data_IF_478096652895
#
_entry.id   IF_478096652895
#
_cell.length_a   1.000
_cell.length_b   1.000
_cell.length_c   1.000
_cell.angle_alpha   90.00
_cell.angle_beta   90.00
_cell.angle_gamma   90.00
#
_symmetry.space_group_name_H-M   'P 1'
#
loop_
_entity.id
_entity.type
_entity.pdbx_description
1 polymer ?
#
# COMPACT_ATOMS: atom_id res chain seq x y z
N UNK A 1 -5.04 -23.79 17.90
CA UNK A 1 -5.64 -22.15 17.38
C UNK A 1 -6.44 -22.80 16.00
N UNK A 2 -7.69 -22.40 15.97
CA UNK A 2 -8.41 -22.19 14.67
C UNK A 2 -7.52 -21.45 13.68
N UNK A 3 -7.92 -21.39 11.89
CA UNK A 3 -7.11 -21.10 10.73
C UNK A 3 -8.08 -19.24 11.31
N UNK A 4 -9.02 -19.17 11.74
CA UNK A 4 -10.04 -17.92 11.77
C UNK A 4 -9.39 -17.09 12.51
N UNK A 5 -8.42 -17.56 13.54
CA UNK A 5 -8.04 -16.97 14.80
C UNK A 5 -6.32 -16.14 13.87
N UNK A 6 -5.62 -17.02 13.16
CA UNK A 6 -4.43 -16.40 12.24
C UNK A 6 -4.73 -15.62 11.27
N UNK A 7 -6.27 -15.88 10.50
CA UNK A 7 -6.49 -14.85 9.92
C UNK A 7 -7.10 -13.71 10.67
N UNK A 8 -7.41 -13.51 11.74
CA UNK A 8 -8.12 -12.36 12.23
C UNK A 8 -6.56 -11.29 12.95
N UNK A 9 -6.14 -12.08 13.39
CA UNK A 9 -4.49 -11.99 12.88
C UNK A 9 -4.05 -10.91 12.27
N UNK A 10 -3.69 -11.40 11.03
CA UNK A 10 -3.75 -10.85 9.60
C UNK A 10 -4.11 -9.40 9.34
N UNK A 11 -5.52 -9.57 9.14
CA UNK A 11 -6.36 -8.24 9.14
C UNK A 11 -6.37 -7.15 10.30
N UNK A 12 -6.13 -7.80 11.17
CA UNK A 12 -5.99 -6.98 12.33
C UNK A 12 -3.95 -6.07 12.22
N UNK A 13 -3.25 -7.08 11.89
CA UNK A 13 -1.79 -6.55 11.04
C UNK A 13 -1.93 -5.75 9.69
N UNK A 14 -2.83 -5.98 8.88
CA UNK A 14 -2.57 -5.05 8.31
C UNK A 14 -3.30 -3.70 8.29
N UNK A 15 -4.37 -3.27 9.40
CA UNK A 15 -4.54 -2.03 9.66
C UNK A 15 -3.61 -1.59 10.63
N UNK A 16 -3.01 -2.50 11.15
CA UNK A 16 -1.76 -1.83 12.25
C UNK A 16 -0.46 -0.91 10.89
N UNK A 17 -0.36 -1.88 9.87
CA UNK A 17 0.41 -1.26 8.94
C UNK A 17 -0.64 0.00 8.10
N UNK A 18 -1.72 0.12 7.94
CA UNK A 18 -2.11 1.33 7.38
C UNK A 18 -1.87 2.49 8.41
N UNK A 19 -2.31 2.63 9.09
CA UNK A 19 -1.92 3.52 10.09
C UNK A 19 -0.94 4.14 10.46
N UNK A 20 0.21 3.12 10.20
CA UNK A 20 1.49 3.35 9.90
C UNK A 20 2.08 3.97 8.80
N UNK A 21 1.30 4.22 8.09
CA UNK A 21 1.83 4.79 6.21
C UNK A 21 0.98 5.95 6.63
N UNK A 22 -0.55 6.20 7.01
CA UNK A 22 -0.68 7.23 7.76
C UNK A 22 -0.16 8.48 8.74
N UNK A 23 0.48 7.67 9.34
CA UNK A 23 1.69 8.17 10.47
C UNK A 23 2.68 8.95 9.87
N UNK A 24 3.08 8.24 8.61
CA UNK A 24 4.20 8.59 7.62
C UNK A 24 3.77 10.06 7.03
N UNK A 25 2.56 9.58 6.58
CA UNK A 25 2.09 10.80 5.50
C UNK A 25 1.98 12.01 6.11
N UNK A 26 1.05 11.98 7.18
CA UNK A 26 1.40 13.22 8.29
C UNK A 26 2.59 13.70 8.53
N UNK A 27 3.56 13.49 8.87
CA UNK A 27 4.96 13.71 9.22
C UNK A 27 5.56 14.32 8.02
N UNK A 28 5.51 13.86 6.78
CA UNK A 28 6.08 14.59 5.99
C UNK A 28 5.59 16.46 5.22
N UNK A 29 6.68 16.88 5.07
CA UNK A 29 6.77 18.29 4.48
C UNK A 29 6.39 18.41 2.73
N UNK A 30 6.26 19.52 2.06
CA UNK A 30 5.91 19.27 0.70
C UNK A 30 7.44 19.18 0.36
N UNK A 31 7.97 19.43 0.68
CA UNK A 31 9.69 19.51 0.00
C UNK A 31 10.08 17.86 0.20
N UNK A 32 9.90 17.01 1.15
CA UNK A 32 10.29 15.66 1.43
C UNK A 32 9.88 15.04 0.15
N UNK A 33 8.51 15.30 -0.41
CA UNK A 33 8.29 14.36 -1.69
C UNK A 33 9.14 14.53 -2.84
N UNK A 34 10.43 15.37 -2.92
CA UNK A 34 11.09 15.46 -3.56
C UNK A 34 12.60 15.13 -3.56
N UNK A 35 12.48 14.94 -2.10
CA UNK A 35 13.95 14.16 -1.61
C UNK A 35 14.28 12.89 -2.43
N UNK A 36 15.15 12.57 -3.06
CA UNK A 36 15.90 11.57 -3.67
C UNK A 36 17.67 10.94 -3.13
N UNK A 37 17.99 9.56 -3.44
CA UNK A 37 19.71 9.61 -3.25
C UNK A 37 20.48 10.48 -4.42
N UNK A 38 19.83 10.78 -5.30
CA UNK A 38 20.80 11.39 -6.28
C UNK A 38 21.33 10.47 -7.52
N UNK A 39 21.42 9.13 -7.13
CA UNK A 39 22.01 8.33 -7.71
C UNK A 39 21.04 7.34 -8.47
N UNK A 40 19.79 7.66 -9.03
CA UNK A 40 19.12 6.98 -9.93
C UNK A 40 18.28 6.08 -9.15
N UNK A 41 17.81 6.64 -8.12
CA UNK A 41 17.06 5.95 -6.99
C UNK A 41 15.13 6.73 -7.42
N UNK A 42 14.40 6.70 -6.76
CA UNK A 42 13.27 7.51 -7.07
C UNK A 42 13.04 8.08 -5.46
N UNK A 43 12.48 9.18 -6.04
CA UNK A 43 11.98 10.36 -5.41
C UNK A 43 10.56 9.97 -4.00
N UNK A 44 10.82 10.72 -3.09
CA UNK A 44 9.76 9.81 -1.90
C UNK A 44 8.41 10.17 -2.69
N UNK A 45 8.00 10.97 -2.95
CA UNK A 45 6.52 10.72 -3.99
C UNK A 45 6.85 9.39 -4.26
N UNK A 46 6.99 9.25 -5.24
CA UNK A 46 7.64 7.77 -6.38
C UNK A 46 7.24 6.93 -5.62
N UNK A 47 7.86 6.24 -4.59
CA UNK A 47 7.94 5.48 -3.71
C UNK A 47 6.37 5.13 -2.77
N UNK A 48 5.92 6.30 -2.70
CA UNK A 48 4.67 6.49 -1.82
C UNK A 48 3.62 5.90 -2.66
N UNK A 49 3.35 6.95 -4.16
CA UNK A 49 2.61 6.66 -4.83
C UNK A 49 2.53 5.20 -5.44
N UNK A 50 3.60 4.39 -6.03
CA UNK A 50 4.04 2.98 -6.23
C UNK A 50 3.25 2.32 -4.66
N UNK A 51 3.62 2.50 -3.48
CA UNK A 51 2.71 1.75 -2.54
C UNK A 51 1.20 1.95 -2.37
N UNK A 52 0.91 3.19 -2.78
CA UNK A 52 -0.90 3.25 -2.83
C UNK A 52 -1.02 2.73 -4.39
N UNK A 53 -0.60 2.74 -5.64
CA UNK A 53 -0.84 1.91 -6.34
C UNK A 53 -0.56 0.43 -6.70
N UNK A 54 0.03 0.52 -5.96
CA UNK A 54 0.11 -1.26 -5.84
C UNK A 54 -1.01 -2.55 -5.35
N UNK A 55 -1.82 -1.78 -4.49
CA UNK A 55 -3.27 -2.26 -3.62
C UNK A 55 -4.40 -2.26 -5.61
N UNK A 56 -4.41 -1.00 -6.13
CA UNK A 56 -5.51 -1.25 -7.56
C UNK A 56 -4.67 -2.37 -8.78
N UNK A 57 -3.19 -2.08 -8.73
CA UNK A 57 -2.39 -2.94 -9.85
C UNK A 57 -2.46 -4.35 -9.72
N UNK A 58 -2.61 -4.64 -8.32
CA UNK A 58 -2.78 -6.36 -8.21
C UNK A 58 -4.29 -6.54 -7.67
N UNK A 59 -5.35 -5.75 -7.60
CA UNK A 59 -6.80 -6.29 -7.40
C UNK A 59 -7.10 -6.25 -9.23
N UNK A 60 -6.30 -5.53 -9.70
CA UNK A 60 -6.99 -5.76 -11.69
C UNK A 60 -7.00 -6.86 -11.69
N UNK A 61 -5.56 -7.32 -11.47
CA UNK A 61 -5.00 -8.82 -12.10
C UNK A 61 -6.04 -9.88 -11.13
N UNK A 62 -6.40 -9.52 -9.70
CA UNK A 62 -7.24 -10.16 -8.94
C UNK A 62 -8.87 -10.54 -8.56
N UNK A 63 -8.64 -9.49 -8.88
CA UNK A 63 -10.09 -9.06 -8.70
C UNK A 63 -10.77 -8.22 -9.40
N UNK A 64 -11.12 -7.33 -10.27
CA UNK A 64 -11.83 -6.36 -11.07
C UNK A 64 -12.81 -5.71 -10.62
N UNK A 65 -13.90 -6.25 -9.93
CA UNK A 65 -15.30 -5.39 -9.47
C UNK A 65 -14.72 -5.24 -8.22
N UNK A 66 -13.74 -5.15 -7.70
CA UNK A 66 -13.06 -4.30 -6.04
C UNK A 66 -11.80 -3.46 -6.66
N UNK A 67 -11.21 -3.80 -7.66
CA UNK A 67 -10.53 -2.69 -8.62
C UNK A 67 -10.68 -1.34 -9.11
N UNK A 68 -12.31 -1.75 -9.92
CA UNK A 68 -12.95 -0.56 -10.66
C UNK A 68 -13.37 0.63 -9.84
N UNK A 69 -13.91 0.75 -8.31
CA UNK A 69 -13.91 2.00 -7.64
C UNK A 69 -12.44 2.75 -7.33
N UNK A 70 -11.49 2.09 -7.94
CA UNK A 70 -10.18 2.96 -7.78
C UNK A 70 -9.56 3.23 -9.32
N UNK A 71 -10.29 2.95 -10.06
CA UNK A 71 -10.36 3.48 -11.47
C UNK A 71 -10.99 4.72 -11.69
N UNK A 72 -10.40 5.60 -13.02
CA UNK A 72 -11.28 6.44 -13.60
C UNK A 72 -11.22 6.08 -15.18
N UNK A 73 -12.67 5.63 -15.21
CA UNK A 73 -12.81 4.88 -16.46
C UNK A 73 -12.98 5.52 -17.47
N UNK A 74 -12.80 7.08 -17.49
CA UNK A 74 -13.14 7.55 -18.52
C UNK A 74 -11.06 8.19 -19.06
N UNK A 75 -10.17 7.93 -18.36
CA UNK A 75 -8.75 8.05 -18.64
C UNK A 75 -8.74 6.38 -19.22
N UNK A 76 -7.36 6.51 -20.09
CA UNK A 76 -6.86 5.27 -20.27
C UNK A 76 -5.67 5.28 -20.28
N UNK A 77 -4.55 4.10 -19.80
CA UNK A 77 -3.08 4.09 -19.93
C UNK A 77 -2.99 3.90 -21.48
N UNK A 78 -1.54 3.14 -21.65
CA UNK A 78 -0.77 3.04 -22.44
C UNK A 78 -1.63 1.46 -23.31
N UNK A 79 -1.45 0.82 -22.41
CA UNK A 79 -2.33 -0.81 -22.45
C UNK A 79 -3.79 -0.39 -23.41
N UNK A 80 -4.16 0.32 -22.71
CA UNK A 80 -5.91 0.89 -22.74
C UNK A 80 -6.77 0.79 -21.79
N UNK A 81 -5.83 0.19 -20.53
CA UNK A 81 -6.88 0.14 -19.48
C UNK A 81 -7.31 1.41 -18.87
N UNK A 82 -8.16 1.18 -18.06
CA UNK A 82 -8.45 2.60 -16.83
C UNK A 82 -7.41 2.86 -16.10
N UNK A 83 -7.43 4.16 -16.52
CA UNK A 83 -6.05 4.67 -15.27
C UNK A 83 -6.46 4.98 -13.51
N UNK A 84 -5.42 4.55 -13.01
CA UNK A 84 -5.55 4.47 -11.52
C UNK A 84 -6.35 6.09 -11.30
N UNK A 85 -7.32 6.35 -10.00
CA UNK A 85 -7.85 7.62 -10.00
C UNK A 85 -6.89 8.65 -9.56
N UNK A 86 -5.69 8.16 -8.52
CA UNK A 86 -4.72 9.00 -8.15
C UNK A 86 -3.69 8.95 -9.10
N UNK A 87 -3.78 8.51 -10.00
CA UNK A 87 -2.21 8.59 -10.88
C UNK A 87 -1.56 9.88 -11.10
N UNK A 88 -2.23 11.23 -11.42
CA UNK A 88 -1.76 12.18 -11.42
C UNK A 88 -2.23 13.02 -10.38
N UNK A 89 -2.44 12.32 -9.65
CA UNK A 89 -3.18 12.73 -8.20
C UNK A 89 -2.05 14.28 -7.56
N UNK A 90 -2.15 15.69 -6.34
CA UNK A 90 -1.53 15.76 -5.91
C UNK A 90 -0.77 15.21 -4.79
N UNK A 91 0.31 14.91 -4.24
CA UNK A 91 0.92 14.10 -3.09
C UNK A 91 0.25 14.43 -1.78
N UNK A 92 -0.45 15.10 -1.38
CA UNK A 92 -1.42 15.58 -0.47
C UNK A 92 -2.47 14.62 -0.53
N UNK A 93 -2.94 13.94 -1.53
CA UNK A 93 -3.86 13.02 -2.04
C UNK A 93 -3.71 11.77 -1.68
N UNK A 94 -2.95 11.73 -1.67
CA UNK A 94 -2.22 9.84 -1.42
C UNK A 94 -2.74 9.38 -0.36
N UNK A 95 -3.09 9.83 1.12
CA UNK A 95 -3.49 9.26 2.26
C UNK A 95 -4.98 8.86 2.03
N UNK A 96 -5.62 9.49 0.86
CA UNK A 96 -7.19 9.14 0.68
C UNK A 96 -6.84 7.68 -0.82
N UNK A 97 -5.61 7.94 -1.27
CA UNK A 97 -5.57 6.92 -2.22
C UNK A 97 -5.21 5.34 -1.58
N UNK A 98 -4.07 5.49 -0.47
CA UNK A 98 -4.06 4.54 0.77
C UNK A 98 -5.45 3.93 1.02
N UNK A 99 -6.15 4.84 1.83
CA UNK A 99 -7.30 4.31 2.27
C UNK A 99 -8.32 3.89 1.70
N UNK A 100 -8.19 4.25 0.06
CA UNK A 100 -9.62 3.58 -0.76
C UNK A 100 -9.25 2.31 -1.25
N UNK A 101 -7.42 2.24 -1.40
CA UNK A 101 -7.21 0.69 -1.77
C UNK A 101 -6.88 -0.24 -0.59
N UNK A 102 -6.63 0.06 0.32
CA UNK A 102 -6.38 -0.63 1.86
C UNK A 102 -8.11 -1.42 1.74
N UNK A 103 -9.36 -0.54 2.06
CA UNK A 103 -10.52 -0.85 2.15
C UNK A 103 -10.65 -1.91 0.84
N UNK A 104 -10.71 -1.29 -0.27
CA UNK A 104 -10.91 -2.52 -1.19
C UNK A 104 -9.73 -4.00 -1.27
N UNK A 105 -8.76 -3.80 -0.89
CA UNK A 105 -7.92 -5.08 -0.27
C UNK A 105 -8.34 -5.83 0.36
N UNK A 106 -8.89 -5.43 1.86
CA UNK A 106 -9.91 -5.63 2.89
C UNK A 106 -10.61 -6.23 2.11
N UNK A 107 -11.98 -5.69 1.46
CA UNK A 107 -13.12 -6.16 1.16
C UNK A 107 -12.69 -7.26 -0.19
N UNK A 108 -12.07 -7.16 -1.03
CA UNK A 108 -11.78 -8.71 -1.67
C UNK A 108 -11.21 -9.86 -0.73
N UNK A 109 -10.19 -9.48 -0.09
CA UNK A 109 -9.89 -10.78 0.61
C UNK A 109 -11.41 -11.38 1.65
N UNK A 110 -11.70 -10.86 2.43
CA UNK A 110 -13.34 -10.88 3.02
C UNK A 110 -13.69 -11.49 2.31
N UNK A 111 -14.17 -11.28 1.10
CA UNK A 111 -15.38 -11.69 0.34
C UNK A 111 -14.61 -13.66 -0.38
N UNK A 112 -13.31 -13.45 -0.85
CA UNK A 112 -12.48 -14.68 -1.03
C UNK A 112 -12.65 -15.73 0.23
N UNK A 113 -12.58 -14.80 1.60
CA UNK A 113 -12.69 -15.91 2.51
C UNK A 113 -14.08 -16.01 3.13
N UNK A 114 -14.82 -15.60 2.45
CA UNK A 114 -16.56 -15.79 2.77
C UNK A 114 -16.75 -16.80 1.79
N UNK A 115 -16.40 -17.00 0.39
CA UNK A 115 -17.10 -18.12 -0.64
C UNK A 115 -16.36 -19.25 -0.51
N UNK A 116 -15.04 -19.27 0.05
CA UNK A 116 -14.06 -20.23 -0.09
C UNK A 116 -13.16 -20.84 -1.48
N UNK A 117 -13.80 -19.67 -2.64
CA UNK A 117 -12.74 -19.70 -3.59
C UNK A 117 -11.43 -19.07 -3.74
N UNK A 118 -10.42 -19.07 -4.20
CA UNK A 118 -8.82 -18.54 -4.23
C UNK A 118 -9.30 -17.14 -5.42
N UNK A 119 -8.13 -16.73 -5.36
CA UNK A 119 -8.25 -15.42 -6.26
C UNK A 119 -8.30 -15.87 -7.58
N UNK A 120 -8.43 -15.00 -8.51
CA UNK A 120 -8.26 -15.59 -10.34
C UNK A 120 -6.98 -15.26 -10.41
N UNK A 121 -6.66 -15.92 -11.21
CA UNK A 121 -5.28 -16.25 -11.68
C UNK A 121 -4.84 -15.69 -13.09
N UNK A 122 -5.60 -14.91 -13.93
CA UNK A 122 -5.64 -14.95 -15.48
C UNK A 122 -4.36 -14.83 -16.28
N UNK A 123 -3.70 -14.02 -15.74
CA UNK A 123 -2.14 -13.84 -16.13
C UNK A 123 -1.22 -14.95 -15.54
N UNK A 124 -1.27 -15.53 -14.78
CA UNK A 124 -0.36 -17.03 -14.27
C UNK A 124 0.64 -16.27 -13.34
N UNK A 125 0.53 -15.13 -12.92
CA UNK A 125 1.33 -14.43 -11.72
C UNK A 125 1.36 -14.97 -10.53
N UNK A 126 0.31 -15.80 -10.18
CA UNK A 126 0.56 -16.54 -8.70
C UNK A 126 -0.25 -16.42 -7.98
N UNK A 127 -1.25 -15.32 -8.59
CA UNK A 127 -2.54 -15.57 -7.62
C UNK A 127 -2.63 -15.47 -5.89
N UNK A 128 -1.61 -15.68 -5.50
CA UNK A 128 -2.05 -16.40 -3.84
C UNK A 128 -2.54 -17.46 -3.57
N UNK A 129 -2.57 -17.92 -4.02
CA UNK A 129 -3.44 -19.74 -4.70
C UNK A 129 -3.54 -20.27 -3.37
N UNK A 130 -2.34 -20.54 -2.25
CA UNK A 130 -2.70 -20.74 -1.06
C UNK A 130 -3.94 -20.20 0.12
N UNK A 131 -4.08 -19.08 0.05
CA UNK A 131 -4.65 -18.84 0.79
C UNK A 131 -4.25 -17.15 0.79
N UNK A 132 -5.94 -16.32 0.25
CA UNK A 132 -6.25 -14.97 0.14
C UNK A 132 -5.64 -13.96 0.93
N UNK A 133 -5.54 -14.26 2.18
CA UNK A 133 -5.15 -13.56 3.05
C UNK A 133 -3.59 -12.94 2.90
N UNK A 134 -2.77 -13.66 2.08
CA UNK A 134 -1.32 -13.38 1.35
C UNK A 134 -1.49 -12.20 0.81
N UNK A 135 -2.47 -11.87 0.10
CA UNK A 135 -2.27 -10.36 -0.82
C UNK A 135 -2.33 -9.41 0.81
N UNK A 136 -2.97 -9.58 1.56
CA UNK A 136 -2.42 -8.47 2.77
C UNK A 136 -1.34 -8.71 3.11
N UNK A 137 -0.43 -9.93 3.27
CA UNK A 137 0.69 -9.76 3.78
C UNK A 137 1.61 -9.51 2.63
N UNK A 138 1.68 -9.33 1.47
CA UNK A 138 2.26 -8.63 0.97
C UNK A 138 1.96 -7.55 0.50
N UNK A 139 1.28 -6.96 0.49
CA UNK A 139 1.36 -5.26 0.98
C UNK A 139 1.87 -5.21 2.26
N UNK A 140 1.83 -5.63 3.34
CA UNK A 140 2.70 -5.02 4.53
C UNK A 140 3.67 -5.51 4.34
N UNK A 141 4.61 -6.34 3.51
CA UNK A 141 6.15 -6.50 3.10
C UNK A 141 6.36 -5.68 2.66
N UNK A 142 5.84 -5.24 1.36
CA UNK A 142 5.72 -3.93 0.27
C UNK A 142 5.81 -3.12 0.77
N UNK A 143 5.38 -2.81 1.38
CA UNK A 143 5.12 -1.23 2.15
C UNK A 143 6.32 -1.21 3.29
N UNK A 144 6.65 -2.12 4.24
CA UNK A 144 7.52 -2.25 4.91
C UNK A 144 9.15 -1.77 4.16
N UNK A 145 9.07 -2.56 2.92
CA UNK A 145 10.07 -1.96 2.05
C UNK A 145 10.37 -0.97 1.41
N UNK A 146 9.47 -0.32 1.17
CA UNK A 146 9.40 1.04 0.31
C UNK A 146 9.42 2.02 1.68
N UNK A 147 8.63 2.01 2.83
CA UNK A 147 8.65 3.00 4.23
C UNK A 147 10.51 2.60 4.11
N UNK A 148 11.20 1.43 4.47
CA UNK A 148 12.82 1.75 4.75
C UNK A 148 13.55 2.66 3.78
N UNK A 149 13.27 2.57 2.54
CA UNK A 149 13.79 3.42 1.45
C UNK A 149 13.25 5.12 2.15
N UNK A 150 11.90 5.34 2.56
CA UNK A 150 11.43 6.76 2.39
C UNK A 150 12.42 7.13 4.09
N UNK A 151 12.39 6.38 4.87
CA UNK A 151 12.83 6.89 5.94
C UNK A 151 15.03 7.02 5.79
N UNK A 152 15.66 5.91 4.90
CA UNK A 152 16.33 6.75 4.29
C UNK A 152 16.56 7.77 3.23
N UNK A 153 15.83 8.38 2.86
CA UNK A 153 16.13 9.42 1.76
C UNK A 153 16.03 10.52 2.71
N UNK A 154 14.85 10.45 3.78
CA UNK A 154 14.62 11.76 4.95
C UNK A 154 16.18 12.13 6.14
N UNK A 155 16.74 10.91 6.28
CA UNK A 155 18.01 11.17 6.64
C UNK A 155 18.81 11.79 5.71
N UNK A 156 18.84 11.64 4.34
CA UNK A 156 19.52 11.55 3.25
C UNK A 156 19.72 13.36 3.22
N UNK A 157 18.08 13.51 2.99
CA UNK A 157 17.86 14.90 3.27
C UNK A 157 18.04 15.71 3.94
N UNK A 158 18.24 15.00 5.57
CA UNK A 158 19.10 16.47 6.62
C UNK A 158 17.79 16.30 7.70
N UNK A 159 17.03 15.51 7.87
CA UNK A 159 15.99 15.68 8.81
C UNK A 159 16.82 14.67 10.19
N UNK A 160 16.58 15.81 10.99
CA UNK A 160 17.47 15.72 12.44
C UNK A 160 17.31 14.29 12.82
N UNK A 161 18.18 14.26 14.13
CA UNK A 161 17.70 12.87 14.75
C UNK A 161 16.38 12.73 15.80
N UNK A 162 15.92 13.77 16.03
CA UNK A 162 14.96 13.86 16.40
C UNK A 162 13.70 14.01 16.13
N UNK A 163 13.50 14.41 14.42
CA UNK A 163 12.71 14.14 14.18
C UNK A 163 12.31 12.83 13.03
N UNK A 164 13.86 11.98 13.05
CA UNK A 164 13.76 10.42 12.92
C UNK A 164 13.24 9.73 14.23
N UNK A 165 13.29 10.28 15.34
CA UNK A 165 13.33 9.16 16.52
C UNK A 165 11.55 9.73 16.89
N UNK A 166 10.83 10.88 16.37
CA UNK A 166 9.04 10.98 16.19
C UNK A 166 9.11 9.99 15.45
N UNK A 167 9.62 9.74 13.98
CA UNK A 167 9.39 8.61 13.56
C UNK A 167 9.04 7.47 14.00
N UNK A 168 10.47 7.17 14.10
CA UNK A 168 10.14 6.07 15.26
C UNK A 168 9.29 5.61 16.26
N UNK A 169 8.52 6.26 16.95
CA UNK A 169 7.52 6.34 17.97
C UNK A 169 6.80 5.89 17.44
N UNK A 170 5.79 5.80 16.32
CA UNK A 170 5.04 5.09 15.07
C UNK A 170 5.04 3.48 15.47
N UNK A 171 6.05 2.87 15.66
CA UNK A 171 6.54 1.51 15.85
C UNK A 171 5.87 0.81 16.96
N UNK A 172 5.80 1.73 17.89
CA UNK A 172 4.79 1.17 19.06
C UNK A 172 3.31 0.96 18.87
N UNK A 173 2.69 0.90 17.56
CA UNK A 173 1.65 0.25 17.30
C UNK A 173 1.52 -1.52 17.11
N UNK A 174 2.71 -1.66 16.98
CA UNK A 174 2.44 -2.98 16.90
C UNK A 174 2.99 -4.00 18.19
N UNK A 175 2.96 -3.38 19.20
CA UNK A 175 3.07 -3.72 20.82
C UNK A 175 1.43 -2.91 21.42
N UNK A 176 0.76 -2.69 20.86
CA UNK A 176 -0.97 -2.51 21.47
C UNK A 176 -1.42 -3.85 21.34
#
# INVERSE_FOLDING_TARGET
MSYTALTDLTLESFRRNARVNQFLLDALTPEDFALSDGQGGWPIERHLRHMAGFRVGWLWNLSRDHALPLLDTTQKDEDGDPMWRWQNSLPTELGAAFTAGDEAALAAVQAHLASGEPFADAWNEGAYRSHPAHFLQHIIVHDSHHRGQVLSLLRLGGHSKEDMDRLDDHWAIWRE
#
